data_IF_552451713651
#
_entry.id   IF_552451713651
#
_cell.length_a   1.000
_cell.length_b   1.000
_cell.length_c   1.000
_cell.angle_alpha   90.00
_cell.angle_beta   90.00
_cell.angle_gamma   90.00
#
_symmetry.space_group_name_H-M   'P 1'
#
loop_
_entity.id
_entity.type
_entity.pdbx_description
1 polymer ?
#
# COMPACT_ATOMS: atom_id res chain seq x y z
N UNK A 1 16.09 -10.19 -6.61
CA UNK A 1 16.78 -8.64 -6.80
C UNK A 1 15.76 -8.47 -7.67
N UNK A 2 14.89 -6.48 -7.37
CA UNK A 2 13.88 -6.36 -8.34
C UNK A 2 15.54 -5.27 -8.92
N UNK A 3 14.98 -5.19 -10.88
CA UNK A 3 16.08 -4.26 -10.99
C UNK A 3 15.27 -3.13 -11.49
N UNK A 4 15.38 -1.90 -11.23
CA UNK A 4 14.77 -0.75 -11.41
C UNK A 4 15.52 -0.07 -12.25
N UNK A 5 14.55 0.38 -13.42
CA UNK A 5 14.63 1.65 -14.45
C UNK A 5 14.39 3.26 -14.06
N UNK A 6 14.99 3.92 -14.95
CA UNK A 6 14.23 5.55 -15.11
C UNK A 6 12.93 5.41 -15.24
N UNK A 7 12.34 6.03 -14.65
CA UNK A 7 10.43 6.20 -14.87
C UNK A 7 9.73 4.98 -13.68
N UNK A 8 10.37 4.23 -13.37
CA UNK A 8 9.47 3.18 -12.36
C UNK A 8 8.71 3.79 -10.84
N UNK A 9 7.40 3.27 -11.04
CA UNK A 9 6.68 3.80 -10.46
C UNK A 9 7.35 3.36 -8.88
N UNK A 10 7.85 3.63 -7.84
CA UNK A 10 8.39 2.82 -6.67
C UNK A 10 7.85 3.66 -5.56
N UNK A 11 7.42 2.73 -4.48
CA UNK A 11 6.62 2.62 -2.97
C UNK A 11 8.14 2.88 -2.37
N UNK A 12 8.55 4.16 -1.38
CA UNK A 12 9.64 4.08 -0.29
C UNK A 12 9.10 3.94 1.18
N UNK A 13 9.31 3.26 2.04
CA UNK A 13 9.15 3.07 3.10
C UNK A 13 10.28 3.94 3.92
N UNK A 14 10.26 5.07 4.75
CA UNK A 14 11.11 5.63 5.13
C UNK A 14 10.64 5.84 6.99
N UNK A 15 11.33 6.55 7.83
CA UNK A 15 10.66 7.16 8.64
C UNK A 15 10.35 8.85 8.53
N UNK A 16 9.28 9.30 8.91
CA UNK A 16 9.36 11.40 9.00
C UNK A 16 10.01 11.58 10.22
N UNK A 17 9.95 13.47 9.86
CA UNK A 17 10.70 14.04 10.80
C UNK A 17 10.25 13.74 12.38
N UNK A 18 9.26 13.62 12.70
CA UNK A 18 8.76 12.92 13.87
C UNK A 18 9.01 11.68 14.58
N UNK A 19 9.65 10.61 13.47
CA UNK A 19 10.12 9.21 13.71
C UNK A 19 9.26 8.23 13.61
N UNK A 20 7.85 8.54 12.91
CA UNK A 20 6.93 7.45 12.86
C UNK A 20 7.26 7.04 11.20
N UNK A 21 6.62 5.60 10.81
CA UNK A 21 7.12 5.26 9.80
C UNK A 21 6.04 5.61 9.12
N UNK A 22 6.64 6.33 7.62
CA UNK A 22 5.63 6.68 6.46
C UNK A 22 6.30 6.40 5.02
N UNK A 23 5.12 5.49 4.41
CA UNK A 23 4.91 5.26 3.12
C UNK A 23 5.21 6.83 1.58
N UNK A 24 6.18 6.94 1.15
CA UNK A 24 6.32 7.65 0.21
C UNK A 24 5.72 6.95 -1.17
N UNK A 25 5.55 7.58 -2.30
CA UNK A 25 5.14 7.42 -3.86
C UNK A 25 6.31 8.12 -4.31
N UNK A 26 6.82 7.52 -5.59
CA UNK A 26 7.38 8.32 -6.28
C UNK A 26 7.67 7.58 -8.12
N UNK A 27 8.79 7.95 -8.20
CA UNK A 27 9.14 7.61 -9.68
C UNK A 27 11.15 7.47 -9.42
N UNK A 28 11.79 6.70 -10.04
CA UNK A 28 13.07 6.46 -10.13
C UNK A 28 13.44 7.57 -11.20
N UNK A 29 14.29 8.69 -10.61
CA UNK A 29 14.58 9.56 -11.39
C UNK A 29 16.03 9.22 -12.16
N UNK A 30 17.05 8.07 -11.65
CA UNK A 30 18.43 7.59 -12.33
C UNK A 30 19.42 6.89 -10.86
N UNK A 31 20.25 6.35 -11.67
CA UNK A 31 21.16 5.59 -10.79
C UNK A 31 22.41 6.64 -10.65
N UNK A 32 23.21 6.19 -9.55
CA UNK A 32 24.42 6.98 -9.21
C UNK A 32 25.54 6.01 -9.51
N UNK A 33 25.41 4.96 -9.88
CA UNK A 33 25.88 3.50 -10.67
C UNK A 33 25.67 2.57 -10.49
N UNK A 34 26.12 1.58 -11.05
CA UNK A 34 25.68 -0.10 -11.64
C UNK A 34 25.18 -1.15 -10.24
N UNK A 35 25.60 -0.18 -9.12
CA UNK A 35 25.02 -1.17 -7.53
C UNK A 35 24.82 0.13 -6.98
N UNK A 36 24.75 1.13 -7.28
CA UNK A 36 24.50 2.62 -6.56
C UNK A 36 23.42 2.76 -6.15
N UNK A 37 22.86 3.98 -4.92
CA UNK A 37 21.88 4.34 -4.35
C UNK A 37 21.19 5.01 -5.77
N UNK A 38 19.49 5.16 -5.54
CA UNK A 38 19.34 5.23 -6.29
C UNK A 38 18.30 6.88 -6.07
N UNK A 39 18.13 8.04 -7.29
CA UNK A 39 18.37 9.22 -7.27
C UNK A 39 16.50 8.78 -7.61
N UNK A 40 15.62 9.11 -6.41
CA UNK A 40 14.17 9.51 -6.91
C UNK A 40 13.65 10.80 -6.87
N UNK A 41 12.20 10.94 -7.65
CA UNK A 41 11.57 11.63 -7.66
C UNK A 41 10.07 11.44 -6.87
N UNK A 42 10.49 11.94 -5.40
CA UNK A 42 8.89 11.81 -4.69
C UNK A 42 7.63 12.42 -5.18
N UNK A 43 6.42 12.28 -5.26
CA UNK A 43 5.03 12.49 -5.93
C UNK A 43 5.19 14.23 -4.57
N UNK A 44 4.77 15.00 -5.67
CA UNK A 44 4.90 16.65 -4.75
C UNK A 44 5.88 16.85 -4.23
N UNK A 45 7.17 16.62 -4.55
CA UNK A 45 7.99 17.29 -4.09
C UNK A 45 9.06 17.73 -5.18
N UNK A 46 9.87 18.78 -5.18
CA UNK A 46 10.47 19.49 -6.45
C UNK A 46 11.83 18.95 -6.38
N UNK A 47 12.34 18.25 -5.42
CA UNK A 47 14.06 17.56 -5.28
C UNK A 47 14.03 16.19 -5.77
N UNK A 48 14.68 15.82 -6.01
CA UNK A 48 15.58 14.37 -6.21
C UNK A 48 15.99 13.80 -4.89
N UNK A 49 15.87 12.95 -4.31
CA UNK A 49 16.45 12.12 -2.77
C UNK A 49 17.35 10.83 -3.84
N UNK A 50 18.41 10.37 -2.70
CA UNK A 50 19.20 9.87 -3.13
C UNK A 50 18.80 8.77 -2.00
N UNK A 51 18.73 7.60 -1.76
CA UNK A 51 18.03 6.70 -1.26
C UNK A 51 18.86 4.87 -1.62
N UNK A 52 18.85 4.35 -0.58
CA UNK A 52 19.25 2.62 -0.97
C UNK A 52 17.83 2.32 -1.52
N UNK A 53 18.56 1.26 -2.56
CA UNK A 53 17.61 0.07 -3.71
C UNK A 53 16.94 -0.42 -2.69
N UNK A 54 16.91 -0.76 -1.46
CA UNK A 54 17.08 -1.65 -0.28
C UNK A 54 15.22 -1.22 -0.11
N UNK A 55 15.25 0.39 0.35
CA UNK A 55 13.93 0.80 0.95
C UNK A 55 13.23 1.20 0.41
N UNK A 56 13.44 1.12 -1.51
CA UNK A 56 12.28 0.74 -2.44
C UNK A 56 11.79 0.07 -2.57
N UNK A 57 10.66 -0.72 -3.33
CA UNK A 57 9.96 -1.61 -3.70
C UNK A 57 9.26 -0.88 -4.73
N UNK A 58 9.04 -1.68 -6.00
CA UNK A 58 7.48 -1.75 -7.17
C UNK A 58 6.83 -1.01 -6.71
N UNK A 59 5.68 -0.45 -7.38
CA UNK A 59 4.51 0.08 -6.84
C UNK A 59 3.78 -1.38 -7.48
N UNK A 60 3.26 -2.10 -6.49
CA UNK A 60 2.10 -3.06 -6.69
C UNK A 60 0.76 -3.61 -5.82
N UNK A 61 -0.19 -3.56 -6.46
CA UNK A 61 -1.38 -3.81 -5.70
C UNK A 61 -1.30 -4.18 -4.11
N UNK A 62 -0.84 -5.59 -4.50
CA UNK A 62 -0.24 -5.78 -3.10
C UNK A 62 0.34 -5.68 -2.12
N UNK A 63 1.48 -4.40 -2.59
CA UNK A 63 2.23 -3.88 -1.46
C UNK A 63 2.16 -2.77 -1.22
N UNK A 64 0.56 -2.03 -1.13
CA UNK A 64 -0.02 -1.11 -0.87
C UNK A 64 -0.85 -1.42 -0.04
N UNK A 65 -0.30 -0.98 1.28
CA UNK A 65 -0.87 -1.45 2.69
C UNK A 65 -0.66 -0.04 3.05
N UNK A 66 -2.30 0.16 4.02
CA UNK A 66 -2.72 1.11 4.39
C UNK A 66 -2.58 0.59 6.27
N UNK A 67 -1.87 1.68 6.85
CA UNK A 67 -2.33 1.48 8.31
C UNK A 67 -2.48 2.80 8.84
N UNK A 68 -3.83 2.27 9.78
CA UNK A 68 -4.36 3.27 10.94
C UNK A 68 -4.96 2.96 12.05
N UNK A 69 -4.76 3.63 13.20
CA UNK A 69 -4.84 3.18 14.45
C UNK A 69 -6.34 3.01 14.78
N UNK A 70 -6.34 1.78 16.08
CA UNK A 70 -7.79 2.03 16.02
C UNK A 70 -8.55 0.53 16.03
N UNK A 71 -8.56 -0.26 17.00
CA UNK A 71 -9.52 -1.55 16.53
C UNK A 71 -10.35 -1.74 16.33
N UNK A 72 -11.51 -1.17 16.77
CA UNK A 72 -12.69 -0.19 16.62
C UNK A 72 -13.26 -0.21 14.69
N UNK A 73 -11.99 0.22 14.05
CA UNK A 73 -11.98 0.22 12.76
C UNK A 73 -12.52 -1.13 12.39
N UNK A 74 -12.00 -2.06 12.24
CA UNK A 74 -12.49 -3.43 12.25
C UNK A 74 -13.37 -4.19 13.26
N UNK A 75 -13.36 -4.21 14.23
CA UNK A 75 -14.47 -4.65 15.09
C UNK A 75 -15.95 -3.86 14.63
N UNK A 76 -16.33 -2.57 14.74
CA UNK A 76 -17.68 -1.92 14.31
C UNK A 76 -17.62 -2.13 12.68
N UNK A 77 -19.11 -2.95 12.44
CA UNK A 77 -19.19 -3.30 11.44
C UNK A 77 -19.74 -2.00 10.11
N UNK A 78 -19.73 -1.05 10.77
CA UNK A 78 -20.03 0.43 10.02
C UNK A 78 -19.17 0.94 9.19
N UNK A 79 -17.89 0.63 10.51
CA UNK A 79 -16.72 1.32 9.83
C UNK A 79 -15.75 0.68 8.84
N UNK A 80 -15.88 -0.09 9.27
CA UNK A 80 -14.93 -1.45 8.20
C UNK A 80 -15.27 -0.85 6.52
N UNK A 81 -16.73 -0.13 6.12
CA UNK A 81 -16.69 0.40 4.26
C UNK A 81 -15.81 2.01 4.54
N UNK A 82 -15.37 1.87 5.66
CA UNK A 82 -14.67 3.45 5.17
C UNK A 82 -13.23 3.06 4.92
N UNK A 83 -12.80 2.13 5.27
CA UNK A 83 -11.48 1.04 5.12
C UNK A 83 -11.30 1.11 3.70
N UNK A 84 -12.18 0.67 2.63
CA UNK A 84 -12.26 0.34 1.67
C UNK A 84 -12.02 1.58 0.93
N UNK A 85 -12.46 2.63 1.36
CA UNK A 85 -12.76 4.13 0.30
C UNK A 85 -10.87 4.57 0.83
N UNK A 86 -10.55 4.50 1.77
CA UNK A 86 -9.24 5.09 2.62
C UNK A 86 -8.39 4.20 1.98
N UNK A 87 -8.03 3.09 1.43
CA UNK A 87 -7.22 2.10 1.16
C UNK A 87 -7.30 2.23 -0.72
N UNK A 88 -8.79 2.38 -1.10
CA UNK A 88 -9.11 2.95 -2.67
C UNK A 88 -7.93 4.21 -3.26
N UNK A 89 -8.07 5.75 -2.30
CA UNK A 89 -7.31 6.64 -1.86
C UNK A 89 -5.69 6.34 -1.89
N UNK A 90 -5.37 5.65 -1.28
CA UNK A 90 -3.76 5.53 -1.35
C UNK A 90 -3.47 4.69 -2.16
N UNK A 91 -4.14 4.05 -3.22
CA UNK A 91 -3.29 3.42 -4.37
C UNK A 91 -3.64 3.76 -5.63
N UNK A 92 -4.79 4.78 -5.31
CA UNK A 92 -4.49 6.03 -6.54
C UNK A 92 -3.67 6.89 -6.25
N UNK A 93 -3.09 7.46 -5.26
CA UNK A 93 -1.74 7.79 -4.49
C UNK A 93 -0.72 7.12 -4.98
N UNK A 94 -0.53 6.20 -4.86
CA UNK A 94 0.36 5.21 -5.19
C UNK A 94 0.59 4.72 -6.82
N UNK A 95 -0.33 5.64 -7.77
CA UNK A 95 -0.62 5.66 -9.09
C UNK A 95 -1.13 4.49 -9.55
N UNK A 96 -1.97 3.53 -8.63
CA UNK A 96 -2.39 2.58 -9.44
C UNK A 96 -4.05 2.62 -10.03
N UNK A 97 -4.09 2.17 -10.82
CA UNK A 97 -5.22 2.23 -11.82
C UNK A 97 -6.30 1.11 -11.28
N UNK A 98 -7.30 1.41 -10.38
CA UNK A 98 -8.17 -0.17 -9.97
C UNK A 98 -9.35 0.82 -10.73
N UNK A 99 -9.93 -0.40 -11.42
CA UNK A 99 -10.81 -0.53 -12.76
C UNK A 99 -12.14 -0.92 -11.97
N UNK A 100 -12.56 -1.66 -11.04
CA UNK A 100 -13.28 -1.81 -10.41
C UNK A 100 -13.05 -1.72 -8.75
N UNK A 101 -13.85 -1.41 -7.86
CA UNK A 101 -14.15 -2.13 -6.74
C UNK A 101 -15.44 -1.96 -5.97
N UNK A 102 -15.80 -3.66 -5.53
CA UNK A 102 -16.92 -4.41 -5.02
C UNK A 102 -17.00 -4.54 -3.41
N UNK A 103 -17.49 -3.48 -2.89
CA UNK A 103 -17.13 -3.54 -1.78
C UNK A 103 -18.04 -4.93 -1.11
N UNK A 104 -17.89 -5.80 -0.06
CA UNK A 104 -18.85 -7.03 0.70
C UNK A 104 -19.19 -6.49 1.48
N UNK A 105 -20.87 -5.82 1.95
CA UNK A 105 -21.38 -5.37 2.29
C UNK A 105 -19.98 -5.05 4.18
N UNK A 106 -20.64 -5.48 5.07
CA UNK A 106 -19.80 -5.09 6.61
C UNK A 106 -18.38 -6.15 6.19
N UNK A 107 -18.01 -6.71 5.40
CA UNK A 107 -17.17 -7.65 5.26
C UNK A 107 -17.27 -8.92 5.65
N UNK A 108 -16.22 -9.97 4.84
CA UNK A 108 -16.95 -11.29 5.49
C UNK A 108 -15.31 -11.42 6.22
N UNK A 109 -16.31 -12.78 7.23
CA UNK A 109 -14.88 -13.04 8.29
C UNK A 109 -13.97 -13.94 7.49
N UNK A 110 -12.45 -13.81 7.76
CA UNK A 110 -11.55 -14.49 6.92
C UNK A 110 -11.15 -15.24 8.24
N UNK A 111 -10.56 -16.60 7.81
CA UNK A 111 -10.26 -18.08 8.86
C UNK A 111 -9.29 -16.75 9.63
N UNK A 112 -8.26 -16.43 9.49
CA UNK A 112 -7.05 -15.77 10.20
C UNK A 112 -7.32 -14.37 11.44
N UNK A 113 -8.76 -14.33 11.63
CA UNK A 113 -9.20 -13.38 12.59
C UNK A 113 -9.02 -11.83 11.95
N UNK A 114 -9.22 -11.86 10.48
CA UNK A 114 -9.53 -10.15 9.23
C UNK A 114 -10.74 -10.37 8.47
N UNK A 115 -10.97 -9.71 8.17
CA UNK A 115 -12.16 -9.40 7.00
C UNK A 115 -11.52 -9.52 5.53
N UNK A 116 -12.09 -9.94 5.09
CA UNK A 116 -12.02 -9.61 3.11
C UNK A 116 -13.49 -8.84 3.18
N UNK A 117 -12.96 -7.12 2.85
CA UNK A 117 -13.95 -5.76 2.83
C UNK A 117 -13.94 -5.56 1.35
N UNK A 118 -13.43 -6.13 0.29
CA UNK A 118 -14.12 -5.65 -1.06
C UNK A 118 -13.84 -6.58 -2.32
N UNK A 119 -13.93 -6.83 -3.41
CA UNK A 119 -13.41 -7.88 -4.11
C UNK A 119 -12.69 -6.57 -5.21
N UNK A 120 -11.78 -6.43 -5.67
CA UNK A 120 -10.93 -5.15 -6.75
C UNK A 120 -10.52 -5.92 -7.93
N UNK A 121 -10.28 -5.28 -9.13
CA UNK A 121 -9.78 -5.32 -10.65
C UNK A 121 -8.91 -4.25 -11.00
N UNK A 122 -7.31 -5.06 -11.45
CA UNK A 122 -6.58 -3.88 -11.74
C UNK A 122 -5.84 -4.70 -12.98
N UNK A 123 -5.24 -3.95 -13.75
CA UNK A 123 -4.47 -4.26 -14.91
C UNK A 123 -4.73 -5.76 -15.09
N UNK A 124 -6.44 -5.77 -15.48
CA UNK A 124 -7.10 -7.29 -15.83
C UNK A 124 -6.86 -8.28 -14.73
N UNK A 125 -6.43 -8.49 -13.88
CA UNK A 125 -6.61 -9.22 -12.55
C UNK A 125 -7.49 -8.95 -11.38
N UNK A 126 -7.78 -10.11 -10.93
CA UNK A 126 -8.58 -9.86 -9.68
C UNK A 126 -7.71 -10.07 -8.19
N UNK A 127 -8.23 -9.41 -7.07
CA UNK A 127 -8.27 -8.94 -6.00
C UNK A 127 -9.47 -9.16 -5.15
N UNK A 128 -8.52 -9.21 -3.55
CA UNK A 128 -9.68 -9.28 -2.37
C UNK A 128 -8.98 -8.14 -1.53
N UNK A 129 -9.49 -7.09 -1.51
CA UNK A 129 -8.63 -6.50 -0.41
C UNK A 129 -9.34 -6.79 1.44
N UNK A 130 -8.20 -7.10 2.01
CA UNK A 130 -8.71 -7.85 3.64
C UNK A 130 -7.75 -6.48 4.96
N UNK A 131 -8.84 -6.60 5.56
CA UNK A 131 -8.36 -6.10 6.96
C UNK A 131 -7.40 -6.44 7.98
N UNK A 132 -6.77 -6.69 8.52
CA UNK A 132 -6.52 -7.69 9.59
C UNK A 132 -5.95 -6.42 10.95
N UNK A 133 -5.89 -6.77 12.51
CA UNK A 133 -5.35 -6.70 13.25
C UNK A 133 -3.72 -6.20 13.11
N UNK A 134 -2.75 -5.37 13.15
CA UNK A 134 -1.42 -5.11 12.58
C UNK A 134 -0.29 -6.34 13.55
N UNK A 135 0.04 -6.77 12.59
CA UNK A 135 0.90 -7.93 14.01
C UNK A 135 1.82 -7.27 14.80
N UNK A 136 2.35 -6.20 14.16
CA UNK A 136 3.60 -5.05 15.06
C UNK A 136 2.99 -4.19 15.65
N UNK A 137 1.51 -4.04 15.68
CA UNK A 137 0.61 -3.31 16.40
C UNK A 137 -0.78 -3.46 16.70
N UNK A 138 -1.02 -4.22 17.97
CA UNK A 138 -2.07 -4.76 18.09
C UNK A 138 -3.26 -3.91 18.22
N UNK A 139 -3.23 -2.69 18.22
CA UNK A 139 -4.15 -1.82 18.62
C UNK A 139 -4.27 -0.71 17.27
N UNK A 140 -3.42 -0.88 15.89
CA UNK A 140 -3.83 -0.76 14.68
C UNK A 140 -4.63 -2.05 13.54
N UNK A 141 -5.14 -1.78 12.63
CA UNK A 141 -5.29 -2.41 11.99
C UNK A 141 -4.39 -1.96 10.36
N UNK A 142 -4.78 -3.33 9.63
CA UNK A 142 -3.62 -3.15 8.47
C UNK A 142 -4.68 -3.26 6.86
N UNK A 143 -4.56 -2.66 6.34
CA UNK A 143 -5.76 -3.38 5.14
C UNK A 143 -4.61 -3.24 3.75
N UNK A 144 -5.10 -4.36 2.77
CA UNK A 144 -3.90 -4.72 1.72
C UNK A 144 -4.67 -5.43 0.90
N UNK A 145 -4.58 -5.43 -0.82
CA UNK A 145 -5.04 -6.38 -0.98
C UNK A 145 -4.31 -7.50 -1.40
N UNK A 146 -4.81 -8.65 -2.03
CA UNK A 146 -4.10 -9.74 -1.95
C UNK A 146 -4.95 -10.53 -3.51
N UNK A 147 -4.34 -11.51 -3.48
CA UNK A 147 -4.97 -12.99 -4.88
C UNK A 147 -6.19 -13.45 -3.83
N UNK A 148 -7.20 -13.58 -4.82
CA UNK A 148 -8.01 -14.49 -4.06
C UNK A 148 -7.83 -15.50 -3.96
N UNK A 149 -8.27 -16.06 -2.59
CA UNK A 149 -7.74 -17.73 -2.35
C UNK A 149 -8.72 -18.68 -3.52
N UNK A 150 -8.02 -19.78 -3.56
CA UNK A 150 -8.73 -20.87 -4.21
C UNK A 150 -9.74 -21.27 -3.32
#
# INVERSE_FOLDING_TARGET
MTVFHHGDRIRYATTDDDGFPVVRYGFVGGFTGETGPVVVMLDGELGGDVVEVEKIQPVHICNVTLTLEGVDLIEEPCLRQGLVNLWAAEAETAGLQITTVRPLGTGVRDANNGYSLAELSSAGEQYVLRANICPQNHDAVTVHADHPRP
#
